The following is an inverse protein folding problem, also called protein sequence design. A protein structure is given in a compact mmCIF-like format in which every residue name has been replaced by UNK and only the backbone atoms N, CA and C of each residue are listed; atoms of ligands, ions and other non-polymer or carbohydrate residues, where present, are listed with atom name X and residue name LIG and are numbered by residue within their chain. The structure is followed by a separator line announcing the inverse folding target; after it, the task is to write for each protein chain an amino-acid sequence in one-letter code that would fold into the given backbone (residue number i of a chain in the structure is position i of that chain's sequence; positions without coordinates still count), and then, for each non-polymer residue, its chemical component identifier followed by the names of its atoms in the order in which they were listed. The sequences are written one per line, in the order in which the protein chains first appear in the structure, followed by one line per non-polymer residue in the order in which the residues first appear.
data_IF_227124177748
#
_entry.id   IF_227124177748
#
_cell.length_a   1.000
_cell.length_b   1.000
_cell.length_c   1.000
_cell.angle_alpha   90.00
_cell.angle_beta   90.00
_cell.angle_gamma   90.00
#
_symmetry.space_group_name_H-M   'P 1'
#
loop_
_entity.id
_entity.type
_entity.pdbx_description
1 polymer ?
#
# COMPACT_ATOMS: atom_id res chain seq x y z
N UNK A 1 -5.89 -14.91 15.07
CA UNK A 1 -4.54 -15.97 14.61
C UNK A 1 -5.28 -17.35 14.32
N UNK A 2 -4.51 -17.63 13.19
CA UNK A 2 -4.53 -19.17 12.59
C UNK A 2 -3.51 -19.81 13.34
N UNK A 3 -3.36 -20.96 13.92
CA UNK A 3 -2.45 -22.13 14.22
C UNK A 3 -2.63 -23.15 13.82
N UNK A 4 -1.51 -23.94 13.96
CA UNK A 4 -1.83 -25.37 12.74
C UNK A 4 -2.66 -26.25 14.44
N UNK A 5 -3.45 -27.02 14.01
CA UNK A 5 -3.97 -28.11 14.46
C UNK A 5 -2.94 -29.35 14.13
N UNK A 6 -2.38 -29.87 15.57
CA UNK A 6 -1.68 -30.87 15.53
C UNK A 6 -0.50 -30.53 13.94
N UNK A 7 0.05 -31.43 13.34
CA UNK A 7 0.76 -32.01 12.25
C UNK A 7 0.71 -30.96 10.89
N UNK A 8 -0.79 -30.08 10.96
CA UNK A 8 -1.18 -29.60 9.51
C UNK A 8 -0.40 -28.19 9.32
N UNK A 9 -0.07 -28.95 7.79
CA UNK A 9 0.64 -28.05 7.02
C UNK A 9 -0.36 -26.68 6.55
N UNK A 10 0.32 -25.43 6.32
CA UNK A 10 -0.30 -24.45 6.26
C UNK A 10 -1.11 -24.16 4.84
N UNK A 11 -0.43 -25.70 3.88
CA UNK A 11 -1.06 -25.60 2.37
C UNK A 11 -2.39 -26.66 2.82
N UNK A 12 -2.79 -27.34 3.37
CA UNK A 12 -4.39 -28.08 3.99
C UNK A 12 -4.98 -26.85 4.39
N UNK A 13 -4.73 -25.56 4.36
CA UNK A 13 -6.22 -24.94 5.25
C UNK A 13 -6.63 -24.60 3.52
N UNK A 14 -7.94 -24.78 4.31
CA UNK A 14 -9.52 -24.50 3.52
C UNK A 14 -9.63 -23.13 3.05
N UNK A 15 -8.95 -23.02 1.68
CA UNK A 15 -9.17 -21.44 1.30
C UNK A 15 -10.94 -20.68 1.49
N UNK A 16 -11.37 -21.20 1.22
CA UNK A 16 -12.68 -20.88 1.32
C UNK A 16 -13.47 -20.13 2.52
N UNK A 17 -12.86 -20.74 3.58
CA UNK A 17 -12.26 -20.48 5.39
C UNK A 17 -11.92 -19.39 5.39
N UNK A 18 -10.56 -19.50 4.95
CA UNK A 18 -9.57 -18.14 4.99
C UNK A 18 -9.59 -16.90 4.47
N UNK A 19 -10.31 -16.97 2.98
CA UNK A 19 -10.71 -15.82 2.38
C UNK A 19 -12.23 -15.20 3.51
N UNK A 20 -12.89 -16.39 4.15
CA UNK A 20 -14.54 -15.63 4.41
C UNK A 20 -14.25 -15.02 6.29
N UNK A 21 -13.09 -15.35 6.63
CA UNK A 21 -12.37 -15.03 7.70
C UNK A 21 -11.75 -13.71 7.60
N UNK A 22 -11.18 -13.41 6.28
CA UNK A 22 -10.08 -11.77 6.20
C UNK A 22 -10.99 -11.33 5.88
N UNK A 23 -12.26 -11.51 4.70
CA UNK A 23 -13.14 -10.49 4.44
C UNK A 23 -13.98 -9.93 5.93
N UNK A 24 -13.97 -11.04 6.83
CA UNK A 24 -14.43 -10.55 7.76
C UNK A 24 -13.48 -9.55 8.86
N UNK A 25 -12.55 -9.97 8.77
CA UNK A 25 -11.93 -9.62 9.83
C UNK A 25 -10.82 -8.32 8.99
N UNK A 26 -10.50 -8.15 8.30
CA UNK A 26 -9.34 -7.77 7.66
C UNK A 26 -8.07 -7.99 7.20
N UNK A 27 -7.65 -8.26 8.80
CA UNK A 27 -6.02 -9.05 9.26
C UNK A 27 -6.03 -10.78 9.60
N UNK A 28 -5.40 -11.61 9.08
CA UNK A 28 -5.43 -13.00 9.26
C UNK A 28 -3.21 -13.10 10.06
N UNK A 29 -3.19 -13.57 10.72
CA UNK A 29 -2.02 -14.23 11.42
C UNK A 29 -1.86 -15.24 11.06
N UNK A 30 -1.11 -16.04 10.69
CA UNK A 30 -0.79 -17.31 10.41
C UNK A 30 0.24 -17.78 11.13
N UNK A 31 0.45 -18.44 12.92
CA UNK A 31 1.28 -18.61 13.68
C UNK A 31 2.05 -20.01 14.03
N UNK A 32 3.23 -20.35 13.73
CA UNK A 32 3.49 -21.26 14.27
C UNK A 32 3.28 -23.03 13.18
N UNK A 33 2.78 -22.58 11.67
CA UNK A 33 3.43 -23.27 10.62
C UNK A 33 5.03 -23.24 10.45
N UNK A 34 5.39 -24.74 9.99
CA UNK A 34 6.60 -24.63 8.86
C UNK A 34 6.32 -23.92 7.54
N UNK A 35 6.72 -22.58 7.52
CA UNK A 35 6.65 -21.84 6.26
C UNK A 35 8.51 -21.05 6.36
N UNK A 36 8.83 -21.34 5.12
CA UNK A 36 10.21 -20.37 4.94
C UNK A 36 10.62 -19.59 3.17
N UNK A 37 11.40 -19.22 3.27
CA UNK A 37 11.38 -18.19 1.80
C UNK A 37 11.45 -19.10 0.41
N UNK A 38 11.28 -20.64 0.48
CA UNK A 38 11.05 -20.91 -0.51
C UNK A 38 9.58 -21.95 -1.01
N UNK A 39 8.95 -21.25 0.27
CA UNK A 39 7.42 -22.10 -0.22
C UNK A 39 6.52 -21.01 0.67
N UNK A 40 7.14 -19.50 1.15
CA UNK A 40 5.91 -18.54 1.21
C UNK A 40 5.36 -18.30 0.18
N UNK A 41 5.73 -17.63 -0.94
CA UNK A 41 4.96 -17.26 -2.34
C UNK A 41 4.06 -18.48 -2.81
N UNK A 42 4.50 -19.93 -2.95
CA UNK A 42 3.52 -20.74 -3.22
C UNK A 42 2.39 -20.97 -1.98
N UNK A 43 2.39 -20.24 -1.24
CA UNK A 43 1.33 -20.15 -0.30
C UNK A 43 0.31 -19.10 -0.69
N UNK A 44 0.94 -17.79 -0.91
CA UNK A 44 0.02 -16.52 -1.30
C UNK A 44 -0.21 -17.09 -2.35
N UNK A 45 0.11 -17.69 -3.73
CA UNK A 45 0.03 -17.95 -4.84
C UNK A 45 -1.45 -18.87 -4.70
N UNK A 46 -1.89 -19.24 -3.72
CA UNK A 46 -3.63 -19.70 -3.20
C UNK A 46 -4.60 -18.92 -3.37
N UNK A 47 -4.08 -18.16 -3.25
CA UNK A 47 -5.15 -16.20 -2.59
C UNK A 47 -4.85 -14.93 -3.91
N UNK A 48 -4.04 -14.84 -4.54
CA UNK A 48 -3.45 -13.85 -5.55
C UNK A 48 -3.21 -14.33 -6.66
N UNK A 49 -3.94 -13.70 -7.78
CA UNK A 49 -3.70 -13.98 -9.29
C UNK A 49 -2.50 -13.34 -9.59
N UNK A 50 -2.22 -12.07 -9.10
CA UNK A 50 -1.70 -10.79 -9.78
C UNK A 50 -0.84 -10.53 -8.98
N UNK A 51 0.53 -10.22 -8.96
CA UNK A 51 1.43 -9.62 -8.05
C UNK A 51 1.82 -8.04 -8.36
N UNK A 52 1.48 -6.61 -7.37
CA UNK A 52 2.06 -5.51 -7.78
C UNK A 52 3.62 -5.61 -7.57
N UNK A 53 4.38 -5.71 -8.67
CA UNK A 53 5.99 -5.31 -8.84
C UNK A 53 6.20 -3.99 -8.77
N UNK A 54 5.88 -2.85 -7.93
CA UNK A 54 5.90 -2.04 -8.30
C UNK A 54 7.17 -1.21 -7.34
N UNK A 55 8.03 -2.26 -6.08
CA UNK A 55 8.48 -2.17 -5.33
C UNK A 55 10.06 -1.70 -6.09
N UNK A 56 10.06 -0.69 -7.23
CA UNK A 56 11.07 -0.47 -7.31
C UNK A 56 12.58 0.04 -6.60
N UNK A 57 12.41 0.12 -5.59
CA UNK A 57 13.81 0.22 -4.46
C UNK A 57 14.17 -0.89 -3.51
N UNK A 58 13.24 -1.79 -3.43
CA UNK A 58 13.43 -2.93 -2.76
C UNK A 58 14.35 -3.86 -3.04
N UNK A 59 15.29 -4.14 -2.25
CA UNK A 59 16.06 -5.22 -2.97
C UNK A 59 15.21 -6.58 -2.90
N UNK A 60 15.52 -7.12 -3.97
CA UNK A 60 14.87 -8.76 -4.58
C UNK A 60 16.53 -9.31 -4.15
N UNK A 61 16.49 -9.70 -2.94
CA UNK A 61 17.32 -10.61 -2.68
C UNK A 61 17.44 -11.98 -2.99
N UNK A 62 16.17 -11.99 -3.16
CA UNK A 62 15.52 -13.95 -3.01
C UNK A 62 15.49 -13.79 -4.90
N UNK A 63 15.80 -15.30 -5.18
CA UNK A 63 15.47 -15.36 -6.57
C UNK A 63 14.21 -15.46 -7.06
N UNK A 64 13.02 -15.39 -6.11
CA UNK A 64 11.55 -15.31 -5.96
C UNK A 64 11.34 -13.50 -6.69
N UNK A 65 11.43 -13.31 -7.54
CA UNK A 65 11.16 -11.86 -7.85
C UNK A 65 9.69 -11.07 -6.93
N UNK A 66 8.57 -12.47 -6.37
CA UNK A 66 7.26 -11.63 -5.95
C UNK A 66 7.56 -11.50 -4.22
N UNK A 67 8.85 -11.93 -3.79
CA UNK A 67 9.25 -11.63 -2.61
C UNK A 67 10.41 -10.47 -2.69
N UNK A 68 10.11 -9.42 -1.45
CA UNK A 68 11.13 -8.32 -1.08
C UNK A 68 10.94 -8.10 0.13
N UNK A 69 12.43 -7.73 0.52
CA UNK A 69 12.78 -6.84 1.64
C UNK A 69 11.89 -5.40 2.34
N UNK A 70 11.58 -5.57 3.44
CA UNK A 70 11.16 -4.54 3.91
C UNK A 70 11.69 -3.38 3.29
N UNK A 71 11.07 -2.59 3.46
CA UNK A 71 12.54 -0.68 4.32
C UNK A 71 12.92 -1.09 4.70
N UNK A 72 14.78 -0.82 4.44
CA UNK A 72 15.89 -0.36 5.03
C UNK A 72 15.25 0.45 6.01
N UNK A 73 15.73 0.28 7.24
CA UNK A 73 15.17 1.50 8.16
C UNK A 73 15.38 1.23 9.74
N UNK A 74 15.67 2.04 10.27
CA UNK A 74 15.03 1.78 12.33
C UNK A 74 14.82 2.88 12.90
N UNK A 75 13.72 3.18 11.61
CA UNK A 75 12.76 4.60 12.17
C UNK A 75 11.01 3.92 12.32
N UNK A 76 10.34 4.75 12.92
CA UNK A 76 8.95 4.91 12.89
C UNK A 76 8.35 4.39 11.76
N UNK A 77 7.50 3.90 11.07
CA UNK A 77 6.54 3.91 10.11
C UNK A 77 5.57 4.44 10.17
N UNK A 78 4.85 5.78 9.56
CA UNK A 78 3.86 5.96 9.76
C UNK A 78 2.64 5.32 9.35
N UNK A 79 1.50 5.17 10.04
CA UNK A 79 0.17 4.55 8.89
C UNK A 79 0.02 5.53 7.99
N UNK A 80 -0.17 4.24 6.73
CA UNK A 80 -0.12 4.11 5.20
C UNK A 80 -0.72 3.06 4.69
N UNK A 81 -1.87 3.15 3.60
CA UNK A 81 -2.38 2.04 2.65
C UNK A 81 -1.25 2.06 1.84
N UNK A 82 -0.44 0.82 1.49
CA UNK A 82 0.34 0.35 0.06
C UNK A 82 -0.12 1.14 -1.06
N UNK A 83 1.14 2.03 -1.52
CA UNK A 83 0.81 1.92 -2.51
C UNK A 83 -0.60 3.13 -2.83
N UNK A 84 -1.52 3.53 -2.03
CA UNK A 84 -2.40 4.34 -2.15
C UNK A 84 -2.49 5.44 -3.07
N UNK A 85 -1.50 6.19 -3.44
CA UNK A 85 -0.87 7.51 -3.79
C UNK A 85 -0.74 6.45 -5.64
N UNK A 86 -0.67 5.35 -5.37
CA UNK A 86 -0.52 4.63 -6.88
C UNK A 86 -1.96 4.79 -7.55
N UNK A 87 -2.22 4.05 -9.19
CA UNK A 87 -2.82 3.22 -10.19
C UNK A 87 -3.62 2.17 -9.83
N UNK A 88 -2.44 1.59 -9.17
CA UNK A 88 -2.76 0.36 -8.97
C UNK A 88 -2.47 -0.39 -7.40
N UNK A 89 -2.93 0.18 -6.62
CA UNK A 89 -2.45 -0.36 -5.20
C UNK A 89 -2.96 -1.79 -5.07
N UNK A 90 -2.50 -2.42 -4.14
CA UNK A 90 -2.43 -3.65 -3.44
C UNK A 90 -3.91 -3.80 -3.09
N UNK A 91 -4.92 -5.20 -3.25
CA UNK A 91 -6.04 -6.10 -2.10
C UNK A 91 -5.50 -5.98 -1.36
N UNK A 92 -4.72 -6.92 -1.21
CA UNK A 92 -3.81 -7.89 0.26
C UNK A 92 -2.48 -7.63 0.13
N UNK A 93 -1.76 -7.33 1.18
CA UNK A 93 -0.19 -7.42 1.86
C UNK A 93 -0.32 -8.29 2.59
N UNK A 94 0.86 -9.31 2.13
CA UNK A 94 1.57 -10.08 3.17
C UNK A 94 2.70 -10.16 3.17
N UNK A 95 2.89 -10.09 4.64
CA UNK A 95 4.30 -10.01 5.87
C UNK A 95 4.56 -11.24 5.98
N UNK A 96 5.70 -11.49 5.26
CA UNK A 96 6.16 -13.09 6.39
C UNK A 96 7.82 -12.51 7.30
N UNK A 97 7.56 -13.03 8.42
CA UNK A 97 8.53 -13.27 9.20
C UNK A 97 9.74 -13.54 9.36
N UNK A 98 10.57 -13.54 8.27
CA UNK A 98 11.85 -13.95 8.15
C UNK A 98 12.71 -14.28 9.48
N UNK A 99 12.70 -13.61 10.22
CA UNK A 99 13.40 -13.39 11.80
C UNK A 99 13.26 -12.25 12.49
N UNK A 100 12.28 -12.78 13.52
CA UNK A 100 11.91 -11.52 14.52
C UNK A 100 13.02 -10.87 15.23
N UNK A 101 13.16 -9.46 15.37
CA UNK A 101 13.67 -8.74 16.17
C UNK A 101 13.37 -8.72 17.68
N UNK A 102 15.01 -8.54 18.11
CA UNK A 102 14.98 -8.87 19.65
C UNK A 102 14.40 -7.63 20.53
N UNK A 103 14.42 -6.98 19.57
CA UNK A 103 13.24 -5.63 20.56
C UNK A 103 13.15 -4.65 19.02
N UNK A 104 11.92 -3.67 19.83
CA UNK A 104 11.07 -3.31 18.49
C UNK A 104 11.08 -3.91 17.44
N UNK A 105 10.57 -3.20 16.32
CA UNK A 105 10.10 -3.73 15.10
C UNK A 105 8.55 -4.18 14.80
N UNK A 106 7.52 -3.82 15.53
CA UNK A 106 6.47 -4.43 15.22
C UNK A 106 6.05 -3.50 14.05
N UNK A 107 4.92 -4.80 13.43
CA UNK A 107 4.29 -4.24 11.78
C UNK A 107 2.86 -3.47 12.83
N UNK A 108 2.93 -2.50 13.36
CA UNK A 108 1.47 -1.23 13.45
C UNK A 108 0.44 -1.82 12.82
N UNK A 109 -0.87 -1.57 12.90
CA UNK A 109 -2.33 -1.96 12.32
C UNK A 109 -3.27 -1.23 12.36
N UNK A 110 -4.53 -0.91 11.75
CA UNK A 110 -5.01 0.10 12.15
C UNK A 110 -6.25 -0.05 11.14
N UNK A 111 -7.59 -0.42 11.57
CA UNK A 111 -8.53 -0.69 10.32
C UNK A 111 -9.23 0.87 9.87
N UNK A 112 -8.90 1.26 8.78
CA UNK A 112 -9.54 2.42 7.86
C UNK A 112 -11.11 2.50 8.36
N UNK A 113 -11.77 2.03 8.36
CA UNK A 113 -13.12 2.00 8.54
C UNK A 113 -13.31 2.61 10.03
N UNK A 114 -12.47 1.71 11.24
CA UNK A 114 -12.49 2.50 12.29
C UNK A 114 -12.51 3.84 12.53
N UNK A 115 -11.22 4.31 12.04
CA UNK A 115 -10.63 5.60 11.70
C UNK A 115 -11.76 6.28 10.90
N UNK A 116 -12.30 5.97 10.28
CA UNK A 116 -13.82 6.73 9.09
C UNK A 116 -14.88 6.83 10.33
N UNK A 117 -15.30 6.24 10.85
CA UNK A 117 -16.14 5.97 12.12
C UNK A 117 -15.72 6.73 13.08
N UNK A 118 -14.31 7.15 13.30
CA UNK A 118 -14.17 7.95 14.57
C UNK A 118 -14.15 9.23 14.27
N UNK A 119 -14.37 9.60 12.59
CA UNK A 119 -13.93 11.00 12.64
C UNK A 119 -15.45 11.81 12.70
N UNK A 120 -15.49 13.17 13.19
CA UNK A 120 -16.35 13.64 13.51
C UNK A 120 -16.65 14.40 12.41
N UNK A 121 -17.96 14.80 11.88
CA UNK A 121 -18.52 15.33 11.05
C UNK A 121 -18.42 16.30 10.33
N UNK A 122 -17.21 17.74 10.57
CA UNK A 122 -16.07 18.05 9.75
C UNK A 122 -15.26 17.54 8.99
N UNK A 123 -14.25 16.68 9.73
CA UNK A 123 -13.93 15.65 9.09
C UNK A 123 -14.22 15.06 8.19
N UNK A 124 -15.35 13.79 8.36
CA UNK A 124 -16.18 13.07 6.83
C UNK A 124 -16.50 14.38 5.87
N UNK A 125 -17.22 15.75 6.09
CA UNK A 125 -17.57 16.67 5.30
C UNK A 125 -16.06 17.06 4.25
N UNK A 126 -14.81 17.06 5.11
CA UNK A 126 -13.75 17.49 4.70
C UNK A 126 -12.84 16.69 3.31
N UNK A 127 -13.09 15.17 3.82
CA UNK A 127 -12.34 14.05 2.79
C UNK A 127 -13.99 13.54 1.92
N UNK A 128 -14.89 13.74 2.39
CA UNK A 128 -16.38 13.60 1.06
C UNK A 128 -15.83 14.93 -0.29
N UNK A 129 -15.50 16.13 0.14
CA UNK A 129 -15.69 17.02 -0.62
C UNK A 129 -14.36 17.70 -1.06
N UNK A 130 -13.43 17.34 -0.56
CA UNK A 130 -11.97 17.09 -1.10
C UNK A 130 -11.15 15.96 -1.41
N UNK A 131 -10.61 15.92 -2.53
CA UNK A 131 -9.17 14.94 -3.27
C UNK A 131 -7.98 15.19 -2.72
N UNK A 132 -7.73 14.03 -2.41
CA UNK A 132 -5.83 14.64 -2.49
C UNK A 132 -5.25 14.26 -3.58
N UNK A 133 -4.09 15.90 -3.70
CA UNK A 133 -3.44 15.67 -5.06
C UNK A 133 -1.60 15.08 -5.31
N UNK A 134 -1.80 14.39 -5.81
CA UNK A 134 -0.30 13.36 -5.02
C UNK A 134 0.60 13.90 -6.29
N UNK A 135 2.11 14.45 -5.99
CA UNK A 135 2.71 14.43 -7.54
C UNK A 135 3.38 13.38 -7.10
N UNK A 136 3.51 12.30 -8.27
CA UNK A 136 4.89 11.76 -8.13
C UNK A 136 5.75 11.36 -9.20
N UNK A 137 7.04 10.84 -8.64
CA UNK A 137 8.06 10.57 -9.62
C UNK A 137 8.37 9.11 -9.45
N UNK A 138 8.22 8.29 -10.46
CA UNK A 138 8.64 7.23 -10.78
C UNK A 138 10.56 7.27 -11.51
N UNK A 139 11.49 7.17 -11.17
CA UNK A 139 12.65 6.72 -11.58
C UNK A 139 12.96 5.61 -12.22
N UNK A 140 13.60 5.75 -13.30
CA UNK A 140 13.53 4.50 -14.17
C UNK A 140 15.54 4.26 -14.49
N UNK A 141 15.79 2.91 -14.29
CA UNK A 141 17.10 3.22 -14.83
C UNK A 141 17.54 2.74 -16.27
N UNK A 142 18.06 3.83 -17.04
CA UNK A 142 18.18 3.88 -18.14
C UNK A 142 19.88 2.88 -18.84
N UNK A 143 20.29 2.70 -17.97
CA UNK A 143 21.45 1.43 -18.35
C UNK A 143 21.24 -0.03 -18.66
N UNK A 144 19.69 -0.46 -18.76
CA UNK A 144 19.05 -1.60 -19.44
C UNK A 144 17.90 -1.20 -19.27
N UNK A 145 17.83 -0.11 -20.65
CA UNK A 145 16.56 0.18 -21.46
C UNK A 145 15.70 -1.44 -21.16
N UNK A 146 14.91 -1.68 -20.52
CA UNK A 146 14.05 -2.63 -20.41
C UNK A 146 13.37 -2.97 -21.10
N UNK A 147 13.27 -2.73 -22.86
CA UNK A 147 12.62 -2.80 -23.32
C UNK A 147 10.89 -2.69 -22.91
N UNK A 148 10.63 -3.38 -21.94
CA UNK A 148 9.19 -3.68 -21.21
C UNK A 148 9.00 -2.42 -20.18
N UNK A 149 10.15 -1.88 -20.24
CA UNK A 149 9.94 -0.22 -18.99
C UNK A 149 9.77 0.96 -20.38
N UNK A 150 10.21 0.82 -21.48
CA UNK A 150 10.16 1.73 -22.94
C UNK A 150 8.88 1.32 -23.20
N UNK A 151 8.54 0.23 -23.63
CA UNK A 151 7.24 -0.49 -24.25
C UNK A 151 6.30 -0.06 -23.22
N UNK A 152 6.54 0.41 -21.86
CA UNK A 152 5.53 0.40 -20.86
C UNK A 152 4.83 1.93 -21.03
N UNK A 153 6.64 2.64 -20.95
CA UNK A 153 6.59 4.04 -21.19
C UNK A 153 6.13 4.75 -22.77
N UNK A 154 6.30 4.01 -23.30
CA UNK A 154 5.78 4.46 -24.62
C UNK A 154 4.24 4.50 -24.75
N UNK A 155 3.53 2.97 -24.38
CA UNK A 155 2.40 2.81 -24.11
C UNK A 155 1.88 3.34 -22.95
N UNK A 156 2.34 3.79 -22.04
CA UNK A 156 2.01 4.62 -20.94
C UNK A 156 0.26 5.40 -21.30
N UNK A 157 0.57 6.44 -22.27
CA UNK A 157 -0.38 7.51 -22.83
C UNK A 157 -1.19 6.52 -23.06
N UNK A 158 -1.86 5.40 -23.02
CA UNK A 158 -3.56 5.14 -23.58
C UNK A 158 -4.19 4.77 -22.04
N UNK A 159 -3.67 4.25 -21.15
CA UNK A 159 -3.94 4.03 -20.21
C UNK A 159 -3.96 4.56 -18.89
N UNK A 160 -2.43 5.90 -18.91
CA UNK A 160 -2.77 6.87 -17.95
C UNK A 160 -3.94 7.90 -18.30
N UNK A 161 -4.09 8.16 -19.25
CA UNK A 161 -5.12 9.03 -19.93
C UNK A 161 -5.99 8.19 -19.49
N UNK A 162 -6.60 7.05 -19.56
CA UNK A 162 -7.77 7.04 -19.31
C UNK A 162 -8.42 6.28 -17.96
N UNK A 163 -7.35 6.65 -17.00
CA UNK A 163 -7.54 6.44 -15.59
C UNK A 163 -7.92 7.94 -15.00
N UNK A 164 -9.10 7.90 -14.25
CA UNK A 164 -9.81 8.85 -14.47
C UNK A 164 -8.62 9.84 -12.65
N UNK A 165 -8.31 10.38 -12.88
CA UNK A 165 -7.74 11.46 -11.69
C UNK A 165 -6.14 11.66 -12.23
N UNK A 166 -5.64 11.07 -13.09
CA UNK A 166 -4.14 10.60 -13.55
C UNK A 166 -4.13 12.11 -14.30
N UNK A 167 -3.43 13.21 -14.29
CA UNK A 167 -2.95 14.26 -15.03
C UNK A 167 -1.44 14.78 -14.85
N UNK A 168 -1.10 15.76 -16.00
CA UNK A 168 0.14 16.37 -16.50
C UNK A 168 1.50 15.15 -16.62
N UNK A 169 1.10 13.86 -16.49
CA UNK A 169 1.98 13.09 -17.01
C UNK A 169 3.25 13.06 -18.24
N UNK A 170 4.34 13.30 -17.61
CA UNK A 170 5.53 13.23 -18.66
C UNK A 170 6.49 12.42 -18.29
N UNK A 171 7.01 12.23 -19.62
CA UNK A 171 8.63 11.33 -19.07
C UNK A 171 9.76 12.24 -19.67
N UNK A 172 10.64 11.91 -18.38
CA UNK A 172 11.84 12.56 -18.67
C UNK A 172 13.44 11.66 -19.25
N UNK A 173 13.44 11.39 -20.60
CA UNK A 173 14.34 10.36 -20.83
C UNK A 173 15.43 10.91 -20.65
N UNK A 174 15.97 12.20 -20.68
CA UNK A 174 17.61 12.66 -20.22
C UNK A 174 17.41 12.10 -18.79
N UNK A 175 16.68 12.37 -17.85
CA UNK A 175 17.20 11.88 -16.42
C UNK A 175 16.17 11.07 -16.32
N UNK A 176 16.02 10.09 -17.23
CA UNK A 176 15.12 8.89 -16.44
C UNK A 176 13.88 8.52 -15.43
N UNK A 177 13.04 9.45 -15.47
CA UNK A 177 11.70 9.68 -15.14
C UNK A 177 10.92 9.89 -15.53
N UNK A 178 9.86 8.96 -14.88
CA UNK A 178 8.21 9.70 -14.74
C UNK A 178 7.28 10.13 -13.89
N UNK A 179 6.85 11.22 -14.15
CA UNK A 179 6.50 12.31 -13.35
C UNK A 179 5.04 12.82 -13.84
N UNK A 180 3.64 12.06 -12.88
CA UNK A 180 2.80 12.83 -13.00
C UNK A 180 1.59 12.92 -11.40
N UNK A 181 0.62 13.77 -11.91
CA UNK A 181 -0.09 14.25 -10.61
C UNK A 181 -1.29 13.19 -10.79
N UNK A 182 -1.95 12.50 -9.43
CA UNK A 182 -3.14 11.95 -9.32
C UNK A 182 -3.79 12.53 -8.38
N UNK A 183 -5.08 12.66 -8.33
CA UNK A 183 -6.26 12.60 -7.87
C UNK A 183 -7.04 12.12 -7.31
N UNK A 184 -6.99 11.57 -5.87
CA UNK A 184 -7.75 10.55 -5.36
C UNK A 184 -8.64 10.75 -3.83
N UNK A 185 -9.82 10.38 -4.06
CA UNK A 185 -10.30 10.79 -2.35
C UNK A 185 -9.73 9.76 -1.35
N UNK A 186 -9.32 10.65 -0.55
CA UNK A 186 -8.96 9.46 1.15
C UNK A 186 -10.15 8.51 1.21
N UNK A 187 -11.09 8.50 0.94
CA UNK A 187 -12.66 7.51 1.17
C UNK A 187 -12.86 6.69 0.29
N UNK A 188 -13.05 5.74 0.57
CA UNK A 188 -13.19 4.80 -0.45
C UNK A 188 -14.24 3.11 0.15
N UNK A 189 -15.00 3.14 -0.78
CA UNK A 189 -16.09 2.01 -0.12
C UNK A 189 -15.48 0.72 -0.23
N UNK A 190 -15.26 0.13 0.98
CA UNK A 190 -15.01 -1.24 0.72
C UNK A 190 -15.89 -2.22 -0.37
N UNK A 191 -15.10 -3.31 -0.84
CA UNK A 191 -15.76 -3.74 -1.93
C UNK A 191 -16.79 -5.18 -1.47
N UNK A 192 -16.50 -5.54 -0.20
CA UNK A 192 -17.51 -6.36 0.18
C UNK A 192 -18.57 -6.14 1.28
N UNK A 193 -18.53 -4.58 1.84
CA UNK A 193 -19.60 -4.17 3.02
C UNK A 193 -20.12 -3.26 2.71
N UNK A 194 -19.90 -2.24 1.13
CA UNK A 194 -20.45 -0.34 1.29
C UNK A 194 -19.84 -0.07 2.28
N UNK A 195 -19.20 -0.35 3.28
CA UNK A 195 -18.40 0.48 4.49
C UNK A 195 -17.57 1.13 4.06
N UNK A 196 -17.06 2.37 4.38
CA UNK A 196 -16.60 3.46 3.76
C UNK A 196 -15.18 3.03 5.04
N UNK A 197 -14.25 3.52 4.50
CA UNK A 197 -12.47 3.36 5.00
C UNK A 197 -12.05 4.79 4.75
N UNK A 198 -11.12 4.93 5.64
CA UNK A 198 -9.90 5.83 5.24
C UNK A 198 -8.49 5.03 4.83
N UNK A 199 -8.39 5.73 3.59
CA UNK A 199 -7.47 4.75 2.62
C UNK A 199 -6.83 5.41 2.06
N UNK A 200 -5.37 5.99 2.41
CA UNK A 200 -4.51 7.28 1.76
C UNK A 200 -2.90 6.93 2.42
N UNK A 201 -2.15 8.05 2.15
CA UNK A 201 -0.53 8.07 2.30
C UNK A 201 0.01 9.20 2.69
N UNK A 202 -1.49 9.59 3.46
CA UNK A 202 -1.40 11.80 3.77
C UNK A 202 0.22 11.62 5.20
N UNK A 203 -0.18 10.35 6.24
CA UNK A 203 0.88 10.78 7.42
C UNK A 203 2.03 10.37 6.77
N UNK A 204 2.55 9.91 6.01
CA UNK A 204 4.04 9.51 5.32
C UNK A 204 4.72 10.94 5.75
N UNK A 205 5.98 10.79 6.05
CA UNK A 205 6.44 12.25 5.71
C UNK A 205 7.53 11.96 4.26
N UNK A 206 6.85 12.97 3.27
CA UNK A 206 7.19 12.93 2.12
C UNK A 206 8.86 13.11 1.82
N UNK A 207 9.81 13.06 2.59
CA UNK A 207 11.00 12.79 2.74
C UNK A 207 11.65 11.55 2.35
N UNK A 208 10.66 10.70 2.79
CA UNK A 208 11.04 9.07 3.03
C UNK A 208 10.37 8.28 1.78
N UNK A 209 8.94 8.97 1.48
CA UNK A 209 8.68 8.26 0.38
C UNK A 209 9.45 8.78 -0.87
N UNK A 210 10.08 8.65 -1.80
CA UNK A 210 10.97 9.26 -2.48
C UNK A 210 10.11 9.10 -3.63
N UNK A 211 8.79 8.44 -3.78
CA UNK A 211 8.02 8.65 -5.12
C UNK A 211 6.90 9.60 -5.20
N UNK A 212 6.60 10.08 -3.70
CA UNK A 212 5.45 11.00 -3.40
C UNK A 212 6.36 12.51 -3.35
N UNK A 213 6.27 13.33 -4.20
CA UNK A 213 6.91 14.60 -3.72
C UNK A 213 6.27 15.80 -3.45
N UNK A 214 5.06 15.58 -3.82
CA UNK A 214 4.25 16.54 -3.03
C UNK A 214 2.46 15.89 -2.67
N UNK A 215 2.11 16.29 -1.33
CA UNK A 215 0.82 15.97 -1.23
C UNK A 215 -0.57 17.45 -1.06
N UNK A 216 -1.10 17.56 -1.56
CA UNK A 216 -2.02 18.76 -1.38
C UNK A 216 -3.82 18.41 -1.41
N UNK A 217 -4.38 19.40 -1.42
CA UNK A 217 -5.44 19.59 -2.04
C UNK A 217 -5.84 19.84 -3.46
N UNK A 218 -6.45 19.33 -4.09
CA UNK A 218 -6.99 19.46 -5.49
C UNK A 218 -7.27 20.90 -6.13
N UNK A 219 -7.33 22.13 -5.17
CA UNK A 219 -6.93 23.27 -5.19
C UNK A 219 -5.63 23.38 -4.71
N UNK A 220 -4.54 22.50 -4.80
CA UNK A 220 -3.06 22.90 -4.58
C UNK A 220 -2.74 23.26 -3.03
N UNK A 221 -3.80 23.95 -2.40
CA UNK A 221 -3.63 24.14 -0.92
C UNK A 221 -3.19 22.71 0.16
N UNK A 222 -2.30 23.02 0.76
CA UNK A 222 -1.90 22.09 1.93
C UNK A 222 -3.12 21.74 2.98
N UNK A 223 -3.07 20.41 3.45
CA UNK A 223 -4.03 19.67 4.35
C UNK A 223 -3.42 20.66 5.84
N UNK A 224 -4.61 20.83 5.77
CA UNK A 224 -4.11 22.15 7.40
C UNK A 224 -3.33 20.95 8.37
N UNK A 225 -2.64 21.69 9.33
CA UNK A 225 -1.68 21.14 10.37
C UNK A 225 -2.80 20.22 11.49
N UNK A 226 -3.91 21.14 11.91
CA UNK A 226 -5.12 20.76 12.54
C UNK A 226 -6.05 19.47 12.28
N UNK A 227 -6.36 19.42 11.01
CA UNK A 227 -6.78 18.07 10.25
C UNK A 227 -5.45 17.18 10.52
N UNK A 228 -4.36 17.16 10.38
CA UNK A 228 -3.16 16.04 10.20
C UNK A 228 -3.18 15.55 11.47
N UNK A 229 -3.24 16.64 12.96
CA UNK A 229 -2.82 16.33 13.86
C UNK A 229 -4.36 15.40 14.61
N UNK A 230 -5.81 15.63 13.88
CA UNK A 230 -6.59 14.76 14.60
C UNK A 230 -6.53 13.34 13.70
N UNK A 231 -6.18 13.13 12.60
CA UNK A 231 -5.93 12.38 12.04
C UNK A 231 -5.11 11.28 12.66
N UNK A 232 -3.95 11.71 13.20
CA UNK A 232 -3.19 10.64 13.48
C UNK A 232 -3.27 10.85 15.28
N UNK A 233 -3.86 11.48 15.65
CA UNK A 233 -4.60 11.05 17.51
C UNK A 233 -5.50 10.20 16.92
N UNK A 234 -6.53 9.88 15.91
CA UNK A 234 -7.65 9.12 15.66
C UNK A 234 -6.96 7.81 15.76
N UNK A 235 -5.80 7.86 14.51
CA UNK A 235 -5.40 6.73 14.31
C UNK A 235 -4.14 5.50 15.59
N UNK A 236 -3.45 7.12 16.19
CA UNK A 236 -2.71 5.75 17.34
C UNK A 236 -3.71 5.42 18.23
N UNK A 237 -5.16 6.00 19.01
CA UNK A 237 -5.93 5.53 19.21
C UNK A 237 -6.19 4.44 18.93
N UNK A 238 -6.76 3.53 17.87
CA UNK A 238 -7.00 2.36 16.93
C UNK A 238 -5.87 1.78 17.17
N UNK A 239 -4.50 2.04 16.94
CA UNK A 239 -3.41 1.03 16.33
C UNK A 239 -3.19 0.13 17.21
N UNK A 240 -3.14 -1.33 16.59
CA UNK A 240 -2.55 -2.54 17.18
C UNK A 240 -1.51 -2.93 17.10
#
# INVERSE_FOLDING_TARGET
IIKPSSEKSIFDLNKKKIVSIFKKKGVIIFKGFKINKSNVTKFTDIFTKQYANDAIRRNNRFKDKNLHDVDPGNYEMPLHSEASYSTSWPEIVWFYCNKAPKKSGQTTLCDGRAIYKNFNLDLKNFFLKNQILYDIIIPFKANKANPKIIKRTKNLRPWHIEYPGIYDCYINLKNNYLKYKLKKYALVKTRESDKVAFVNHLQIILNRDPQVLNMTLENNKKISKKIMDEIKKISNELTV
#
